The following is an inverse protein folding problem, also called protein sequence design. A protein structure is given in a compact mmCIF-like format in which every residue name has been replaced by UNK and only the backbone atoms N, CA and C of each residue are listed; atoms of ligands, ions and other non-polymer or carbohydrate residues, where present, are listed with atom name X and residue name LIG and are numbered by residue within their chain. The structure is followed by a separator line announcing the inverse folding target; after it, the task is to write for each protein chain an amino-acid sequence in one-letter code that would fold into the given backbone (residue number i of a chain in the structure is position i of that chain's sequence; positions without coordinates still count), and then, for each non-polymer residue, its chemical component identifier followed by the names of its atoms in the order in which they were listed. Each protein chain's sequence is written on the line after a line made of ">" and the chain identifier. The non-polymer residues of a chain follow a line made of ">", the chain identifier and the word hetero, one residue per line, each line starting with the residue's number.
data_IF_611217097423
#
_entry.id   IF_611217097423
#
_cell.length_a   1.000
_cell.length_b   1.000
_cell.length_c   1.000
_cell.angle_alpha   90.00
_cell.angle_beta   90.00
_cell.angle_gamma   90.00
#
_symmetry.space_group_name_H-M   'P 1'
#
loop_
_entity.id
_entity.type
_entity.pdbx_description
1 polymer ?
#
# COMPACT_ATOMS: atom_id res chain seq x y z
N UNK A 1 -10.96 36.02 12.32
CA UNK A 1 -10.93 34.61 11.22
C UNK A 1 -11.16 33.39 12.26
N UNK A 2 -12.15 33.02 12.84
CA UNK A 2 -12.14 32.23 14.09
C UNK A 2 -12.59 30.86 12.86
N UNK A 3 -11.44 30.17 13.43
CA UNK A 3 -11.59 28.57 13.13
C UNK A 3 -12.47 28.34 14.00
N UNK A 4 -13.68 27.55 12.94
CA UNK A 4 -14.95 27.20 14.04
C UNK A 4 -14.34 25.55 14.88
N UNK A 5 -15.19 25.50 16.37
CA UNK A 5 -14.45 24.52 16.97
C UNK A 5 -14.48 22.63 16.42
N UNK A 6 -14.74 22.74 15.54
CA UNK A 6 -14.22 21.39 14.61
C UNK A 6 -12.91 21.70 14.06
N UNK A 7 -12.53 22.40 13.26
CA UNK A 7 -10.91 22.27 13.01
C UNK A 7 -10.25 22.70 13.94
N UNK A 8 -10.71 23.14 14.92
CA UNK A 8 -9.69 23.07 16.52
C UNK A 8 -9.75 21.70 16.87
N UNK A 9 -10.87 20.36 16.99
CA UNK A 9 -10.33 19.34 17.45
C UNK A 9 -9.77 18.21 16.70
N UNK A 10 -9.09 18.68 15.06
CA UNK A 10 -8.20 18.43 14.43
C UNK A 10 -6.72 18.93 14.54
N UNK A 11 -6.54 19.67 14.90
CA UNK A 11 -5.25 20.77 15.80
C UNK A 11 -4.72 20.13 16.99
N UNK A 12 -6.03 20.55 17.87
CA UNK A 12 -5.36 19.72 19.30
C UNK A 12 -5.06 18.15 19.33
N UNK A 13 -5.40 17.14 18.60
CA UNK A 13 -4.66 15.87 18.99
C UNK A 13 -3.59 16.03 18.22
N UNK A 14 -2.87 16.77 17.20
CA UNK A 14 -1.40 16.73 16.69
C UNK A 14 -0.50 16.56 18.21
N UNK A 15 -0.73 17.23 19.21
CA UNK A 15 0.46 17.21 19.81
C UNK A 15 0.72 15.99 20.54
N UNK A 16 -0.18 15.30 20.92
CA UNK A 16 -0.23 13.73 21.51
C UNK A 16 0.75 12.51 20.44
N UNK A 17 0.28 12.95 19.11
CA UNK A 17 0.41 12.04 18.56
C UNK A 17 1.75 12.09 17.58
N UNK A 18 2.59 12.67 17.95
CA UNK A 18 4.30 13.21 17.84
C UNK A 18 5.28 12.70 18.42
N UNK A 19 5.23 11.81 19.20
CA UNK A 19 6.32 10.76 19.96
C UNK A 19 6.43 9.54 18.70
N UNK A 20 7.79 9.84 17.86
CA UNK A 20 8.47 8.98 16.97
C UNK A 20 7.94 7.59 17.52
N UNK A 21 7.43 6.76 16.86
CA UNK A 21 7.09 5.49 17.40
C UNK A 21 8.42 4.92 17.80
N UNK A 22 8.30 4.51 19.15
CA UNK A 22 9.29 3.40 19.70
C UNK A 22 9.48 2.30 18.71
N UNK A 23 8.86 1.64 18.70
CA UNK A 23 8.24 0.09 17.92
C UNK A 23 7.43 -0.11 16.66
N UNK A 24 7.96 -0.97 15.68
CA UNK A 24 6.75 -1.32 14.69
C UNK A 24 5.74 -1.63 15.22
N UNK A 25 5.64 -2.93 16.60
CA UNK A 25 4.34 -3.04 17.03
C UNK A 25 3.50 -1.88 17.39
N UNK A 26 3.74 -1.00 18.20
CA UNK A 26 3.17 0.03 18.38
C UNK A 26 2.61 0.90 17.22
N UNK A 27 3.56 0.74 15.92
CA UNK A 27 2.96 1.73 15.40
C UNK A 27 2.12 1.10 14.73
N UNK A 28 2.05 -0.10 14.29
CA UNK A 28 1.12 -0.98 13.76
C UNK A 28 -0.77 -1.07 14.61
N UNK A 29 -0.41 -1.12 15.92
CA UNK A 29 -1.63 -1.14 16.83
C UNK A 29 -2.26 0.88 16.40
N UNK A 30 -1.01 1.49 16.50
CA UNK A 30 -1.87 2.80 16.55
C UNK A 30 -2.41 3.39 15.28
N UNK A 31 -1.79 2.62 13.67
CA UNK A 31 -2.07 2.33 12.82
C UNK A 31 -3.93 2.05 12.75
N UNK A 32 -4.10 1.20 13.34
CA UNK A 32 -5.20 0.60 13.30
C UNK A 32 -6.36 1.37 14.15
N UNK A 33 -5.43 2.17 15.33
CA UNK A 33 -7.30 3.04 15.93
C UNK A 33 -7.21 4.16 15.11
N UNK A 34 -5.84 4.88 14.39
CA UNK A 34 -6.20 6.54 13.83
C UNK A 34 -7.02 6.00 12.12
N UNK A 35 -6.81 4.76 11.67
CA UNK A 35 -7.92 4.48 10.84
C UNK A 35 -9.27 4.42 10.82
N UNK A 36 -9.57 3.52 12.19
CA UNK A 36 -10.87 3.17 12.89
C UNK A 36 -11.61 4.32 13.16
N UNK A 37 -10.72 5.57 14.32
CA UNK A 37 -11.06 6.88 14.59
C UNK A 37 -11.82 7.86 13.32
N UNK A 38 -10.63 7.69 12.18
CA UNK A 38 -11.32 8.82 11.21
C UNK A 38 -12.47 8.01 10.42
N UNK A 39 -12.95 6.93 10.28
CA UNK A 39 -13.44 6.51 9.13
C UNK A 39 -14.61 5.63 9.60
N UNK A 40 -14.56 4.70 11.08
CA UNK A 40 -15.97 3.83 11.12
C UNK A 40 -16.95 5.15 11.23
N UNK A 41 -17.28 6.41 11.23
CA UNK A 41 -18.10 7.13 11.26
C UNK A 41 -19.05 6.81 9.70
N UNK A 42 -18.31 6.65 8.67
CA UNK A 42 -18.18 6.09 7.34
C UNK A 42 -18.76 4.75 7.40
N UNK A 43 -18.79 4.01 7.76
CA UNK A 43 -19.36 2.65 8.37
C UNK A 43 -18.02 1.89 7.52
N UNK A 44 -18.01 0.68 8.77
CA UNK A 44 -17.03 -0.18 8.82
C UNK A 44 -17.64 -1.87 8.96
N UNK A 45 -17.06 -2.72 8.86
CA UNK A 45 -17.39 -4.18 8.78
C UNK A 45 -16.09 -4.84 9.73
N UNK A 46 -16.29 -5.84 10.19
CA UNK A 46 -15.30 -6.62 11.16
C UNK A 46 -15.56 -8.25 11.16
N UNK A 47 -14.58 -8.82 10.73
CA UNK A 47 -14.34 -10.16 10.91
C UNK A 47 -14.17 -11.01 12.62
N UNK A 48 -14.57 -11.71 12.66
CA UNK A 48 -14.16 -12.56 13.99
C UNK A 48 -12.15 -12.36 14.20
N UNK A 49 -11.75 -12.82 12.91
CA UNK A 49 -9.57 -12.92 12.97
C UNK A 49 -9.65 -11.49 12.70
N UNK A 50 -10.03 -10.88 12.77
CA UNK A 50 -9.60 -9.24 12.93
C UNK A 50 -9.35 -8.27 11.93
N UNK A 51 -10.02 -9.24 11.04
CA UNK A 51 -10.02 -8.64 9.36
C UNK A 51 -11.03 -7.48 9.48
N UNK A 52 -10.59 -6.46 8.83
CA UNK A 52 -11.83 -5.20 8.88
C UNK A 52 -11.39 -3.99 7.63
N UNK A 53 -12.79 -3.46 7.38
CA UNK A 53 -13.11 -2.62 5.96
C UNK A 53 -13.45 -1.70 7.04
N UNK A 54 -12.74 -0.70 6.82
CA UNK A 54 -13.67 0.80 6.88
C UNK A 54 -13.67 2.15 6.27
N UNK A 55 -14.41 2.86 5.86
CA UNK A 55 -14.82 3.74 5.66
C UNK A 55 -15.00 3.89 4.31
N UNK A 56 -16.39 3.36 4.37
CA UNK A 56 -17.43 2.97 3.10
C UNK A 56 -17.56 4.25 2.79
N UNK A 57 -17.70 4.43 1.20
CA UNK A 57 -17.38 5.18 0.34
C UNK A 57 -18.21 4.71 -1.21
N UNK A 58 -19.80 4.95 -0.74
CA UNK A 58 -20.37 4.13 -1.94
C UNK A 58 -20.61 5.13 -3.42
N UNK A 59 -19.96 6.39 -3.29
CA UNK A 59 -20.15 7.11 -4.28
C UNK A 59 -19.16 6.90 -5.45
N UNK A 60 -18.00 6.32 -4.83
CA UNK A 60 -16.73 5.67 -5.69
C UNK A 60 -17.34 4.18 -6.35
N UNK A 61 -17.72 3.14 -5.58
CA UNK A 61 -18.61 1.85 -6.00
C UNK A 61 -19.43 1.28 -4.90
N UNK A 62 -20.21 0.82 -4.88
CA UNK A 62 -21.69 0.55 -4.30
C UNK A 62 -20.63 -0.66 -2.61
N UNK A 63 -19.68 -1.04 -3.15
CA UNK A 63 -18.81 -2.11 -2.03
C UNK A 63 -17.55 -1.45 -1.68
N UNK A 64 -17.14 0.12 -2.31
CA UNK A 64 -16.02 0.38 -1.68
C UNK A 64 -15.66 1.06 -0.71
N UNK A 65 -14.70 0.52 0.33
CA UNK A 65 -14.05 1.23 1.48
C UNK A 65 -12.93 1.85 1.35
N UNK A 66 -12.48 2.69 2.09
CA UNK A 66 -11.35 3.76 2.15
C UNK A 66 -10.09 2.49 2.57
N UNK A 67 -9.94 2.01 3.91
CA UNK A 67 -9.61 0.82 4.48
C UNK A 67 -9.65 -0.38 4.26
N UNK A 68 -8.84 -1.24 3.74
CA UNK A 68 -9.50 -2.69 4.27
C UNK A 68 -8.32 -3.16 4.59
N UNK A 69 -7.91 -3.82 5.91
CA UNK A 69 -6.62 -4.34 6.50
C UNK A 69 -7.65 -6.11 6.81
N UNK A 70 -6.47 -7.16 6.24
CA UNK A 70 -6.39 -8.56 6.16
C UNK A 70 -6.20 -9.29 7.59
N UNK A 71 -6.49 -10.46 8.26
CA UNK A 71 -6.37 -11.11 9.28
C UNK A 71 -4.75 -11.50 9.23
N UNK A 72 -4.12 -10.92 10.72
CA UNK A 72 -2.59 -11.54 10.77
C UNK A 72 -2.38 -12.89 10.63
N UNK A 73 -1.40 -13.12 9.84
CA UNK A 73 -0.91 -14.57 9.83
C UNK A 73 0.06 -15.15 11.40
N UNK A 74 -0.30 -16.33 11.21
CA UNK A 74 0.45 -17.26 12.63
C UNK A 74 1.70 -17.74 11.83
N UNK A 75 2.10 -18.17 12.92
CA UNK A 75 3.52 -18.91 12.84
C UNK A 75 4.04 -19.72 11.23
N UNK A 76 2.79 -20.53 11.00
CA UNK A 76 2.27 -21.27 9.54
C UNK A 76 2.31 -20.44 8.79
N UNK A 77 1.60 -19.41 8.45
CA UNK A 77 1.03 -18.03 7.68
C UNK A 77 2.58 -17.53 7.48
N UNK A 78 3.29 -17.42 8.00
CA UNK A 78 4.40 -16.46 8.17
C UNK A 78 5.55 -17.39 7.22
N UNK A 79 5.44 -18.60 7.51
CA UNK A 79 6.30 -19.54 6.72
C UNK A 79 6.29 -19.39 5.43
N UNK A 80 4.81 -19.69 5.24
CA UNK A 80 4.30 -19.51 3.73
C UNK A 80 4.47 -18.41 2.90
N UNK A 81 4.47 -17.70 3.70
CA UNK A 81 4.97 -16.05 3.38
C UNK A 81 5.74 -16.03 2.85
N UNK A 82 7.08 -16.17 3.44
CA UNK A 82 8.37 -16.14 3.30
C UNK A 82 8.62 -17.28 1.62
N UNK A 83 8.33 -18.53 1.70
CA UNK A 83 8.36 -19.56 0.34
C UNK A 83 7.58 -18.62 -0.35
N UNK A 84 6.28 -17.79 -0.75
CA UNK A 84 5.88 -17.81 -1.71
C UNK A 84 5.99 -16.23 -2.12
N UNK A 85 6.98 -15.33 -1.06
CA UNK A 85 7.90 -14.59 -1.77
C UNK A 85 9.42 -14.85 -2.44
N UNK A 86 9.53 -16.38 -2.14
CA UNK A 86 10.72 -16.91 -2.63
C UNK A 86 11.95 -16.33 -2.03
N UNK A 87 12.27 -15.40 -0.65
CA UNK A 87 12.72 -14.62 -0.44
C UNK A 87 12.82 -14.25 1.56
N UNK A 88 14.17 -14.06 2.06
CA UNK A 88 14.02 -13.53 3.63
C UNK A 88 13.10 -12.38 3.83
N UNK A 89 11.80 -12.68 4.93
CA UNK A 89 10.83 -11.24 5.46
C UNK A 89 12.08 -11.47 6.51
N UNK A 90 12.43 -9.66 6.40
CA UNK A 90 13.01 -8.71 7.61
C UNK A 90 12.00 -8.75 8.36
N UNK A 91 12.04 -8.98 9.77
CA UNK A 91 11.53 -8.86 11.55
C UNK A 91 10.33 -8.00 10.91
N UNK A 92 10.87 -6.39 10.79
CA UNK A 92 9.64 -5.78 10.59
C UNK A 92 8.68 -5.96 9.73
N UNK A 93 8.92 -6.46 8.80
CA UNK A 93 7.86 -6.65 7.86
C UNK A 93 7.08 -8.43 8.25
N UNK A 94 7.53 -8.92 9.03
CA UNK A 94 7.46 -10.09 9.71
C UNK A 94 6.13 -9.82 10.62
N UNK A 95 6.74 -8.59 11.33
CA UNK A 95 5.56 -8.32 12.60
C UNK A 95 4.50 -7.27 12.14
N UNK A 96 5.16 -6.96 10.75
CA UNK A 96 3.47 -6.21 10.05
C UNK A 96 2.45 -7.27 9.32
N UNK A 97 3.16 -8.74 9.02
CA UNK A 97 2.63 -9.90 8.49
C UNK A 97 1.84 -10.32 9.48
N UNK A 98 2.23 -10.31 10.87
CA UNK A 98 1.70 -11.41 12.14
C UNK A 98 0.43 -10.46 12.42
N UNK A 99 0.72 -8.92 12.53
CA UNK A 99 -0.09 -8.05 12.64
C UNK A 99 -1.40 -8.11 11.72
N UNK A 100 -1.31 -7.90 10.28
CA UNK A 100 -2.12 -7.52 9.47
C UNK A 100 -1.41 -8.34 7.96
N UNK A 101 -2.11 -9.48 7.85
CA UNK A 101 -1.66 -10.13 6.30
C UNK A 101 -1.62 -9.08 4.85
N UNK A 102 -1.16 -8.03 5.03
CA UNK A 102 -1.59 -7.07 3.99
C UNK A 102 -2.38 -5.93 4.50
N UNK A 103 -2.59 -5.12 3.67
CA UNK A 103 -3.90 -4.09 3.49
C UNK A 103 -4.16 -3.55 2.31
N UNK A 104 -4.78 -2.59 1.74
CA UNK A 104 -5.30 -1.82 1.22
C UNK A 104 -5.66 -0.44 2.07
N UNK A 105 -4.32 0.49 2.02
CA UNK A 105 -5.07 1.92 3.06
C UNK A 105 -4.99 2.80 2.23
N UNK A 106 -6.06 3.57 1.76
CA UNK A 106 -6.28 4.89 1.26
C UNK A 106 -5.30 5.05 -0.20
N UNK A 107 -5.22 3.96 -0.98
CA UNK A 107 -4.33 3.89 -2.10
C UNK A 107 -3.12 3.33 -1.79
N UNK A 108 -2.65 3.08 -0.66
CA UNK A 108 -1.45 2.05 -0.41
C UNK A 108 -1.81 0.64 -0.58
N UNK A 109 -0.77 0.13 -0.98
CA UNK A 109 -1.04 -1.54 -1.08
C UNK A 109 -0.28 -1.87 -0.35
N UNK A 110 -0.29 -2.48 0.66
CA UNK A 110 0.46 -3.75 1.26
C UNK A 110 0.38 -5.23 1.10
N UNK A 111 1.31 -5.74 0.63
CA UNK A 111 1.30 -7.42 0.35
C UNK A 111 1.59 -8.16 0.88
N UNK A 112 0.63 -9.28 1.06
CA UNK A 112 0.29 -10.20 2.06
C UNK A 112 0.33 -11.61 1.61
N UNK A 113 0.60 -12.48 2.42
CA UNK A 113 0.66 -14.20 1.80
C UNK A 113 -0.93 -14.22 1.21
N UNK A 114 -1.38 -15.38 0.33
CA UNK A 114 -2.39 -15.50 -0.39
C UNK A 114 -2.49 -16.84 -0.01
N UNK A 115 -1.57 -18.02 0.88
CA UNK A 115 -1.19 -19.25 1.05
C UNK A 115 -1.49 -20.09 -0.10
N UNK A 116 -1.98 -21.14 -0.23
CA UNK A 116 -2.16 -22.22 -1.33
C UNK A 116 -4.06 -22.45 -1.35
N UNK A 117 -4.56 -20.94 -2.02
CA UNK A 117 -5.97 -20.67 -2.11
C UNK A 117 -6.78 -21.58 -0.79
N UNK A 118 -6.80 -21.07 0.29
CA UNK A 118 -7.54 -21.93 1.04
C UNK A 118 -8.69 -20.48 1.40
N UNK A 119 -9.92 -20.54 1.34
CA UNK A 119 -11.03 -19.73 1.83
C UNK A 119 -10.77 -18.33 0.89
N UNK A 120 -11.45 -18.17 -0.18
CA UNK A 120 -11.45 -16.66 -0.96
C UNK A 120 -13.01 -16.48 -0.01
N UNK A 121 -12.38 -15.56 1.38
CA UNK A 121 -12.75 -14.98 1.84
C UNK A 121 -13.92 -15.64 3.18
N UNK A 122 -13.70 -16.14 3.90
CA UNK A 122 -14.87 -16.29 5.19
C UNK A 122 -15.81 -15.65 5.58
N UNK A 123 -15.81 -14.69 5.08
CA UNK A 123 -16.28 -13.06 5.59
C UNK A 123 -16.48 -12.34 4.60
N UNK A 124 -16.23 -12.77 3.07
CA UNK A 124 -16.37 -11.26 2.08
C UNK A 124 -15.23 -10.08 1.82
N UNK A 125 -14.17 -10.10 3.17
CA UNK A 125 -13.29 -8.76 3.05
C UNK A 125 -12.30 -9.49 1.74
N UNK A 126 -12.28 -10.36 1.26
CA UNK A 126 -10.86 -10.50 -0.02
C UNK A 126 -10.26 -11.17 0.07
N UNK A 127 -8.77 -10.89 -0.19
CA UNK A 127 -7.44 -11.75 0.02
C UNK A 127 -6.75 -10.34 -0.15
N UNK A 128 -5.56 -10.71 0.17
CA UNK A 128 -4.08 -9.23 0.11
C UNK A 128 -3.53 -9.61 -1.58
N UNK A 129 -3.01 -8.59 -2.02
CA UNK A 129 -1.86 -8.95 -3.17
C UNK A 129 -1.22 -9.44 -2.61
N UNK A 130 -0.98 -10.47 -3.34
CA UNK A 130 0.14 -11.17 -3.13
C UNK A 130 1.91 -11.09 -3.02
N UNK A 131 2.44 -11.28 -2.10
CA UNK A 131 4.06 -11.15 -2.06
C UNK A 131 4.73 -11.76 -3.65
N UNK A 132 4.01 -12.41 -3.99
CA UNK A 132 4.54 -13.63 -5.00
C UNK A 132 4.99 -11.85 -6.37
N UNK A 133 4.06 -11.57 -6.42
CA UNK A 133 3.92 -10.11 -7.62
C UNK A 133 5.55 -9.58 -7.76
N UNK A 134 6.06 -8.52 -6.41
CA UNK A 134 6.61 -7.76 -6.58
C UNK A 134 8.10 -8.50 -6.54
N UNK A 135 8.33 -9.94 -6.05
CA UNK A 135 9.43 -10.57 -5.72
C UNK A 135 9.94 -11.95 -6.57
N UNK A 136 8.92 -12.14 -7.17
CA UNK A 136 9.33 -13.16 -8.03
C UNK A 136 8.70 -12.91 -9.73
N UNK A 137 7.75 -12.67 -9.68
CA UNK A 137 7.51 -12.56 -10.86
C UNK A 137 7.43 -11.10 -11.71
N UNK A 138 7.42 -9.85 -11.10
CA UNK A 138 6.95 -8.44 -11.31
C UNK A 138 8.72 -7.73 -10.79
N UNK A 139 9.47 -8.45 -10.33
CA UNK A 139 10.12 -7.93 -9.67
C UNK A 139 11.64 -7.18 -10.94
N UNK A 140 11.90 -5.90 -10.77
CA UNK A 140 12.84 -5.23 -11.70
C UNK A 140 14.03 -5.64 -11.63
N UNK A 141 14.91 -5.89 -12.20
CA UNK A 141 16.14 -6.07 -12.18
C UNK A 141 17.31 -5.09 -11.79
N UNK A 142 16.91 -4.01 -11.72
CA UNK A 142 17.50 -2.83 -10.86
C UNK A 142 17.34 -2.66 -9.46
N UNK A 143 16.42 -3.79 -8.60
CA UNK A 143 15.80 -3.23 -7.25
C UNK A 143 17.17 -4.46 -6.63
N UNK A 144 18.07 -3.62 -5.72
CA UNK A 144 19.02 -4.83 -5.15
C UNK A 144 18.43 -5.77 -4.90
N UNK A 145 19.14 -7.28 -4.47
CA UNK A 145 18.83 -8.56 -4.35
C UNK A 145 18.75 -8.42 -2.91
N UNK A 146 18.89 -7.60 -1.94
CA UNK A 146 18.58 -7.47 -0.75
C UNK A 146 17.19 -7.24 -0.10
N UNK A 147 16.48 -6.49 -1.22
CA UNK A 147 15.55 -5.64 -0.80
C UNK A 147 14.04 -6.52 -1.06
N UNK A 148 13.03 -6.56 -0.43
CA UNK A 148 11.75 -7.37 -0.45
C UNK A 148 10.93 -6.38 -1.02
N UNK A 149 10.06 -7.15 -2.15
CA UNK A 149 8.62 -5.98 -2.59
C UNK A 149 7.58 -6.30 -1.50
N UNK A 150 7.32 -5.21 -1.05
CA UNK A 150 6.31 -5.04 0.09
C UNK A 150 5.25 -4.02 0.06
N UNK A 151 4.80 -3.56 -1.92
CA UNK A 151 3.46 -2.84 -1.61
C UNK A 151 3.55 -1.90 -2.86
N UNK A 152 2.49 -0.88 -2.87
CA UNK A 152 2.73 -0.22 -3.90
C UNK A 152 2.32 1.24 -3.42
N UNK A 153 2.55 2.30 -4.08
CA UNK A 153 1.58 3.36 -4.43
C UNK A 153 1.12 3.77 -5.91
N UNK A 154 -0.14 4.10 -5.96
CA UNK A 154 -0.61 4.44 -7.52
C UNK A 154 -0.71 5.99 -7.33
N UNK A 155 -0.07 6.47 -8.56
CA UNK A 155 -0.28 7.75 -9.27
C UNK A 155 -1.69 8.02 -9.69
N UNK A 156 -1.83 9.17 -10.55
CA UNK A 156 -3.01 9.66 -11.12
C UNK A 156 -3.35 8.38 -12.37
N UNK A 157 -2.41 8.09 -13.16
CA UNK A 157 -2.71 7.23 -14.15
C UNK A 157 -1.95 6.12 -14.96
N UNK A 158 -0.65 7.14 -15.50
CA UNK A 158 0.82 5.66 -15.61
C UNK A 158 1.36 5.83 -14.51
N UNK A 159 2.17 6.79 -13.87
CA UNK A 159 2.77 6.82 -12.58
C UNK A 159 2.09 5.53 -11.79
N UNK A 160 3.20 4.83 -11.34
CA UNK A 160 3.03 4.17 -10.24
C UNK A 160 4.01 3.42 -9.68
N UNK A 161 4.12 3.95 -8.36
CA UNK A 161 5.67 3.34 -6.94
C UNK A 161 5.26 2.18 -6.52
N UNK A 162 6.46 1.16 -6.64
CA UNK A 162 6.80 -0.26 -5.61
C UNK A 162 7.30 0.08 -4.56
N UNK A 163 6.97 -0.40 -3.41
CA UNK A 163 7.45 -0.43 -2.36
C UNK A 163 8.30 -1.26 -2.04
N UNK A 164 9.33 -1.50 -1.56
CA UNK A 164 10.80 -1.93 -0.92
C UNK A 164 11.59 -1.76 0.23
N UNK A 165 11.45 -2.60 0.97
CA UNK A 165 12.27 -2.42 2.04
C UNK A 165 13.48 -3.00 2.04
N UNK A 166 14.40 -1.92 1.91
CA UNK A 166 15.74 -2.49 1.89
C UNK A 166 15.87 -3.43 3.04
N UNK A 167 17.77 -3.86 2.82
CA UNK A 167 18.71 -4.46 3.76
C UNK A 167 18.76 -3.74 4.67
N UNK A 168 19.22 -2.29 4.54
CA UNK A 168 19.66 -1.06 5.75
C UNK A 168 18.33 -1.25 6.46
N UNK A 169 16.90 -1.87 6.47
CA UNK A 169 15.67 -1.61 7.18
C UNK A 169 15.25 -0.42 6.28
N UNK A 170 15.50 0.55 5.70
CA UNK A 170 15.15 1.66 4.89
C UNK A 170 13.95 1.10 4.16
N UNK A 171 12.46 1.64 4.43
CA UNK A 171 11.71 1.55 2.69
C UNK A 171 11.85 2.82 1.81
N UNK A 172 11.55 2.12 0.73
CA UNK A 172 12.35 2.79 -0.97
C UNK A 172 10.72 2.73 -1.63
N UNK A 173 10.45 3.78 -2.35
CA UNK A 173 9.35 3.74 -3.59
C UNK A 173 9.99 4.23 -5.20
N UNK A 174 10.12 2.87 -5.43
CA UNK A 174 10.75 2.82 -6.73
C UNK A 174 9.69 3.12 -7.74
N UNK A 175 10.17 3.86 -8.99
CA UNK A 175 9.18 3.96 -10.25
C UNK A 175 8.95 2.50 -11.04
N UNK A 176 7.62 1.69 -11.15
CA UNK A 176 7.35 0.95 -11.68
C UNK A 176 8.10 0.26 -12.97
N UNK A 177 9.04 1.58 -13.75
CA UNK A 177 9.68 1.14 -14.85
C UNK A 177 10.87 1.55 -15.10
N UNK A 178 11.27 2.59 -13.90
CA UNK A 178 12.51 3.28 -14.31
C UNK A 178 13.45 2.54 -13.14
N UNK A 179 14.91 2.65 -12.87
CA UNK A 179 15.73 2.73 -12.00
C UNK A 179 15.46 4.06 -11.59
N UNK A 180 14.47 4.61 -10.52
CA UNK A 180 14.81 5.81 -9.75
C UNK A 180 13.78 5.78 -8.51
N UNK A 181 13.85 6.35 -7.40
CA UNK A 181 13.69 6.22 -6.31
C UNK A 181 12.75 7.50 -6.01
N UNK A 182 11.88 7.58 -5.90
CA UNK A 182 11.02 9.36 -5.41
C UNK A 182 11.07 9.52 -4.36
N UNK A 183 10.89 8.24 -3.31
CA UNK A 183 10.66 8.55 -1.71
C UNK A 183 11.62 7.74 -0.97
N UNK A 184 12.17 8.09 0.04
CA UNK A 184 12.59 7.01 0.63
C UNK A 184 12.32 7.28 2.90
N UNK A 185 11.90 6.06 3.49
CA UNK A 185 11.75 6.38 5.08
C UNK A 185 12.70 5.50 6.08
N UNK A 186 13.31 6.26 7.04
CA UNK A 186 14.26 5.39 7.66
C UNK A 186 13.86 4.08 8.07
N UNK A 187 12.92 3.53 8.17
CA UNK A 187 11.85 2.42 8.27
C UNK A 187 10.50 1.93 8.04
N UNK A 188 10.15 0.80 8.22
CA UNK A 188 8.72 0.87 8.09
C UNK A 188 7.97 1.05 9.04
N UNK A 189 8.18 1.49 10.47
CA UNK A 189 7.24 1.97 11.43
C UNK A 189 7.07 3.69 10.79
N UNK A 190 8.40 4.74 10.36
CA UNK A 190 8.72 5.46 9.72
C UNK A 190 7.86 6.00 8.89
N UNK A 191 7.65 4.66 7.73
CA UNK A 191 6.79 4.53 6.54
C UNK A 191 5.52 4.75 6.90
N UNK A 192 4.37 3.75 8.21
CA UNK A 192 3.70 3.93 8.36
C UNK A 192 3.29 5.30 8.71
N UNK A 193 3.69 5.87 9.86
CA UNK A 193 3.79 7.19 10.55
C UNK A 193 3.39 8.17 9.91
N UNK A 194 4.15 8.40 8.84
CA UNK A 194 4.14 9.62 7.68
C UNK A 194 3.04 9.60 6.27
N UNK A 195 3.16 8.63 6.15
CA UNK A 195 2.85 8.00 5.08
C UNK A 195 1.26 8.23 5.03
N UNK A 196 0.85 6.83 6.17
CA UNK A 196 -0.81 6.96 6.40
C UNK A 196 -1.39 8.30 6.52
N UNK A 197 -1.06 9.35 7.78
CA UNK A 197 -1.39 10.06 7.87
C UNK A 197 -1.87 11.06 6.99
N UNK A 198 -0.67 11.30 5.94
CA UNK A 198 -0.52 12.17 4.70
C UNK A 198 -1.40 12.06 3.79
N UNK A 199 -1.98 10.46 3.79
CA UNK A 199 -2.84 10.33 2.50
C UNK A 199 -4.20 10.17 3.62
N UNK A 200 -4.68 10.10 4.70
CA UNK A 200 -5.74 10.60 5.42
C UNK A 200 -6.01 12.07 4.93
N UNK A 201 -4.92 13.09 5.11
CA UNK A 201 -4.95 14.38 4.90
C UNK A 201 -5.52 14.80 3.14
N UNK A 202 -6.06 13.06 2.55
CA UNK A 202 -6.39 13.63 0.95
C UNK A 202 -7.85 13.73 0.76
N UNK A 203 -8.41 13.19 2.13
CA UNK A 203 -10.33 12.79 2.10
C UNK A 203 -10.87 14.02 3.69
N UNK A 204 -11.73 14.40 2.78
CA UNK A 204 -13.07 14.88 3.61
C UNK A 204 -13.53 14.18 4.26
N UNK A 205 -14.17 15.11 6.05
CA UNK A 205 -14.98 14.06 6.41
C UNK A 205 -16.01 13.19 5.88
N UNK A 206 -16.53 12.98 4.72
CA UNK A 206 -17.30 12.65 3.87
C UNK A 206 -16.48 11.15 3.22
N UNK A 207 -15.28 11.10 3.41
CA UNK A 207 -14.97 10.48 2.61
C UNK A 207 -14.44 10.76 1.06
N UNK A 208 -14.70 11.67 0.76
CA UNK A 208 -14.66 12.32 -0.99
C UNK A 208 -12.83 12.81 -0.91
N UNK A 209 -12.47 12.59 -2.00
CA UNK A 209 -10.95 12.65 -1.98
C UNK A 209 -10.58 14.20 -3.03
N UNK A 210 -10.23 14.89 -2.05
CA UNK A 210 -9.75 17.23 -1.76
C UNK A 210 -9.28 16.86 -3.44
N UNK A 211 -9.41 17.72 -4.45
CA UNK A 211 -8.32 17.73 -5.55
C UNK A 211 -7.32 18.59 -5.01
N UNK A 212 -6.44 17.78 -5.97
CA UNK A 212 -5.10 18.52 -5.89
C UNK A 212 -4.06 17.54 -5.17
N UNK A 213 -4.25 16.36 -4.72
CA UNK A 213 -4.37 15.81 -3.60
C UNK A 213 -3.07 14.83 -4.66
N UNK A 214 -1.08 15.54 -4.12
CA UNK A 214 -0.13 14.91 -4.79
C UNK A 214 -0.47 13.52 -4.39
N UNK A 215 -0.45 12.38 -4.93
CA UNK A 215 -0.73 10.95 -4.64
C UNK A 215 0.70 10.64 -4.15
N UNK A 216 1.27 10.80 -5.01
CA UNK A 216 3.13 10.08 -4.89
C UNK A 216 3.87 10.51 -3.80
N UNK A 217 4.45 10.44 -2.81
CA UNK A 217 5.05 11.46 -1.99
C UNK A 217 6.57 11.73 -2.60
N UNK A 218 7.07 12.56 -1.88
CA UNK A 218 8.71 12.45 -2.43
C UNK A 218 8.95 13.24 -3.88
N UNK A 219 10.21 12.89 -4.29
CA UNK A 219 10.57 13.61 -6.18
C UNK A 219 9.81 13.11 -7.03
N UNK A 220 8.34 12.92 -7.39
CA UNK A 220 7.70 12.60 -8.28
C UNK A 220 6.64 13.02 -9.23
N UNK A 221 7.22 14.55 -9.49
CA UNK A 221 6.38 14.94 -9.55
C UNK A 221 6.25 15.04 -11.58
N UNK A 222 7.57 14.30 -11.52
CA UNK A 222 7.66 14.03 -13.67
C UNK A 222 7.57 12.64 -13.95
N UNK A 223 7.36 11.74 -12.80
CA UNK A 223 6.50 10.78 -13.07
C UNK A 223 5.32 10.30 -14.19
N UNK A 224 4.60 11.03 -13.85
CA UNK A 224 3.71 10.66 -15.01
C UNK A 224 4.07 11.10 -16.43
N UNK A 225 4.71 12.14 -16.88
CA UNK A 225 5.09 12.34 -18.06
C UNK A 225 6.41 11.47 -18.14
N UNK A 226 7.48 10.45 -17.37
CA UNK A 226 8.04 9.79 -17.78
C UNK A 226 7.40 8.36 -17.72
N UNK A 227 6.18 7.71 -17.05
CA UNK A 227 5.36 6.67 -17.20
C UNK A 227 5.00 6.56 -18.25
N UNK A 228 4.03 7.77 -18.96
CA UNK A 228 3.84 7.99 -20.55
C UNK A 228 4.80 7.99 -21.56
N UNK A 229 5.40 8.41 -21.31
CA UNK A 229 7.14 8.27 -22.24
C UNK A 229 7.28 6.80 -22.65
N UNK A 230 7.58 6.24 -21.72
CA UNK A 230 8.35 4.76 -21.08
C UNK A 230 7.23 3.99 -22.17
N UNK A 231 5.86 3.86 -21.51
CA UNK A 231 4.64 3.04 -21.94
C UNK A 231 4.73 3.24 -23.83
N UNK A 232 5.09 4.60 -24.02
CA UNK A 232 5.12 4.62 -25.98
C UNK A 232 6.35 4.32 -26.51
N UNK A 233 7.29 3.67 -26.02
CA UNK A 233 7.95 2.90 -26.55
C UNK A 233 8.13 1.36 -26.56
N UNK A 234 7.59 1.34 -25.19
CA UNK A 234 6.97 -0.22 -25.27
C UNK A 234 6.17 -0.75 -25.93
N UNK A 235 5.29 0.22 -26.79
CA UNK A 235 4.25 -0.53 -27.54
C UNK A 235 4.73 -0.41 -28.73
N UNK A 236 4.95 -2.02 -29.79
CA UNK A 236 5.51 -1.87 -30.73
C UNK A 236 5.15 -1.21 -32.09
N UNK A 237 5.97 -0.67 -32.33
CA UNK A 237 5.96 0.30 -33.69
C UNK A 237 5.78 -0.57 -34.67
N UNK A 238 5.22 -0.90 -35.19
CA UNK A 238 4.60 -1.05 -36.85
C UNK A 238 3.80 -2.82 -37.17
N UNK A 239 3.17 -2.52 -37.83
CA UNK A 239 2.17 -3.56 -38.58
C UNK A 239 2.83 -5.21 -38.33
N UNK A 240 4.26 -5.34 -38.38
CA UNK A 240 5.04 -6.60 -38.29
C UNK A 240 4.70 -7.19 -36.86
N UNK A 241 5.16 -6.05 -35.90
CA UNK A 241 5.14 -6.48 -34.97
C UNK A 241 4.18 -6.84 -33.94
N UNK A 242 2.67 -6.49 -34.33
CA UNK A 242 1.38 -6.83 -34.11
C UNK A 242 0.90 -8.26 -34.54
N UNK A 243 1.27 -8.63 -35.31
CA UNK A 243 1.39 -9.93 -36.42
C UNK A 243 2.53 -11.38 -35.81
N UNK A 244 3.46 -10.85 -35.26
CA UNK A 244 4.48 -11.54 -34.22
C UNK A 244 3.99 -12.03 -33.18
N UNK A 245 3.06 -10.73 -32.11
CA UNK A 245 2.67 -11.37 -31.06
C UNK A 245 0.84 -12.34 -31.37
N UNK A 246 0.45 -12.34 -32.36
CA UNK A 246 -0.73 -13.48 -33.21
C UNK A 246 0.26 -14.79 -32.86
N UNK A 247 0.84 -14.63 -33.45
CA UNK A 247 1.76 -15.91 -33.63
C UNK A 247 2.43 -16.76 -32.21
N UNK A 248 2.64 -16.03 -31.30
CA UNK A 248 2.83 -16.80 -30.24
C UNK A 248 2.04 -16.99 -29.59
N UNK A 249 0.68 -16.77 -29.46
CA UNK A 249 -0.22 -17.34 -29.14
C UNK A 249 -0.90 -18.83 -29.29
N UNK A 250 -0.34 -19.62 -30.23
CA UNK A 250 -0.54 -21.11 -30.79
C UNK A 250 0.67 -22.00 -30.12
#
# INVERSE_FOLDING_TARGET
>A
MTIGPDAQRCFDLLPKVFAMPTSISETLHRTDLILREAYDHLGFREGPDGAFLTGHVPHVAPFAYLCTRYPGLDDQGLQAAEEEAGRYLPEPYRALLAHMDGANILGITLQGAIGPLVGRSLHGIGQPISLRYSNVVERPAYIPAGSLGIGAINGPWYSQGHLYLASTGEVELYHSRLDRVGARWASLAIFLAEEIPRRMAFHDDRGHRLAGAKLLPGDTEDWEDLAKAARQQDEPRGIFARLKGLLRRR
#
